data_IF_737274101516
#
_entry.id   IF_737274101516
#
_cell.length_a   1.000
_cell.length_b   1.000
_cell.length_c   1.000
_cell.angle_alpha   90.00
_cell.angle_beta   90.00
_cell.angle_gamma   90.00
#
_symmetry.space_group_name_H-M   'P 1'
#
loop_
_entity.id
_entity.type
_entity.pdbx_description
1 polymer ?
#
# COMPACT_ATOMS: atom_id res chain seq x y z
N UNK A 1 4.33 -10.55 31.81
CA UNK A 1 3.38 -11.98 31.30
C UNK A 1 3.76 -12.71 30.17
N UNK A 2 4.08 -13.63 30.23
CA UNK A 2 4.44 -14.57 28.57
C UNK A 2 3.26 -14.74 28.25
N UNK A 3 2.45 -14.48 27.18
CA UNK A 3 1.20 -14.84 26.58
C UNK A 3 1.82 -16.19 26.33
N UNK A 4 0.85 -17.44 27.15
CA UNK A 4 0.57 -18.66 26.73
C UNK A 4 0.14 -18.95 25.67
N UNK A 5 -0.61 -18.31 25.34
CA UNK A 5 -1.52 -19.10 23.68
C UNK A 5 -0.37 -18.42 22.78
N UNK A 6 0.75 -17.04 23.04
CA UNK A 6 1.12 -17.21 22.06
C UNK A 6 2.36 -17.99 21.87
N UNK A 7 2.76 -18.66 23.15
CA UNK A 7 3.64 -19.83 23.38
C UNK A 7 3.16 -21.04 22.55
N UNK A 8 1.92 -21.84 22.52
CA UNK A 8 1.31 -22.11 22.05
C UNK A 8 1.32 -22.54 20.47
N UNK A 9 1.51 -21.48 19.93
CA UNK A 9 1.54 -20.81 18.07
C UNK A 9 2.64 -20.73 17.73
N UNK A 10 3.95 -21.07 18.44
CA UNK A 10 5.03 -21.42 17.80
C UNK A 10 5.02 -22.54 17.20
N UNK A 11 5.96 -22.72 15.81
CA UNK A 11 5.89 -23.75 15.11
C UNK A 11 6.56 -25.21 15.75
N UNK A 12 5.76 -26.15 15.24
CA UNK A 12 6.00 -27.65 15.89
C UNK A 12 6.68 -27.97 16.35
N UNK A 13 8.13 -27.64 16.23
CA UNK A 13 9.47 -27.76 16.88
C UNK A 13 9.60 -27.22 17.78
N UNK A 14 8.87 -26.14 18.64
CA UNK A 14 9.11 -25.37 19.67
C UNK A 14 7.99 -26.25 20.74
N UNK A 15 6.94 -26.78 20.22
CA UNK A 15 6.06 -27.20 20.97
C UNK A 15 6.79 -28.60 21.97
N UNK A 16 7.42 -29.27 21.05
CA UNK A 16 7.81 -30.30 21.60
C UNK A 16 9.03 -30.16 22.65
N UNK A 17 9.85 -29.15 22.23
CA UNK A 17 10.68 -28.93 23.11
C UNK A 17 10.33 -28.21 24.15
N UNK A 18 9.11 -27.72 24.23
CA UNK A 18 8.15 -27.20 25.92
C UNK A 18 7.96 -28.57 26.65
N UNK A 19 7.22 -29.08 25.48
CA UNK A 19 6.73 -30.85 26.06
C UNK A 19 7.64 -31.30 26.85
N UNK A 20 8.78 -31.62 26.21
CA UNK A 20 9.81 -32.37 26.74
C UNK A 20 10.53 -31.82 27.82
N UNK A 21 10.86 -30.71 28.04
CA UNK A 21 11.19 -29.79 29.30
C UNK A 21 10.22 -29.71 30.62
N UNK A 22 9.10 -30.52 30.76
CA UNK A 22 7.94 -30.04 31.77
C UNK A 22 8.31 -31.68 32.60
N UNK A 23 8.15 -31.39 33.26
CA UNK A 23 7.58 -32.46 34.70
C UNK A 23 6.68 -33.59 34.07
N UNK A 24 6.86 -34.89 34.97
CA UNK A 24 6.72 -36.35 34.12
C UNK A 24 4.96 -35.74 33.99
N UNK A 25 4.19 -35.52 35.59
CA UNK A 25 2.90 -35.48 35.48
C UNK A 25 1.90 -34.31 34.88
N UNK A 26 2.75 -33.47 34.82
CA UNK A 26 2.25 -31.68 33.54
C UNK A 26 2.35 -32.36 31.99
N UNK A 27 3.50 -33.11 31.47
CA UNK A 27 3.37 -34.04 30.42
C UNK A 27 2.44 -34.86 30.46
N UNK A 28 1.57 -35.81 31.10
CA UNK A 28 0.62 -36.84 30.94
C UNK A 28 -0.64 -36.04 30.79
N UNK A 29 -0.69 -34.71 31.66
CA UNK A 29 -2.14 -34.09 31.95
C UNK A 29 -1.71 -33.31 30.21
N UNK A 30 -1.40 -32.91 29.87
CA UNK A 30 -1.00 -32.31 28.83
C UNK A 30 -1.36 -33.09 27.21
N UNK A 31 -0.86 -34.51 27.44
CA UNK A 31 -0.78 -35.28 26.62
C UNK A 31 -2.34 -35.87 26.43
N UNK A 32 -2.69 -36.10 27.39
CA UNK A 32 -4.30 -37.01 27.71
C UNK A 32 -5.17 -35.05 27.06
N UNK A 33 -4.82 -34.22 27.53
CA UNK A 33 -5.76 -33.07 27.10
C UNK A 33 -5.56 -33.03 25.43
N UNK A 34 -4.17 -32.82 25.11
CA UNK A 34 -3.97 -33.21 23.39
C UNK A 34 -4.71 -33.82 22.95
N UNK A 35 -4.91 -35.27 23.20
CA UNK A 35 -5.58 -36.56 22.86
C UNK A 35 -6.74 -36.73 22.59
N UNK A 36 -7.54 -36.25 23.91
CA UNK A 36 -9.22 -35.89 23.99
C UNK A 36 -9.51 -34.85 23.09
N UNK A 37 -8.57 -34.41 22.14
CA UNK A 37 -9.21 -33.01 21.83
C UNK A 37 -9.63 -33.05 20.38
N UNK A 38 -10.85 -33.01 19.89
CA UNK A 38 -10.78 -33.72 18.17
C UNK A 38 -10.19 -32.63 17.02
N UNK A 39 -8.98 -33.01 16.49
CA UNK A 39 -8.51 -32.21 15.24
C UNK A 39 -7.23 -31.84 15.99
N UNK A 40 -6.77 -31.91 17.03
CA UNK A 40 -5.66 -31.54 17.52
C UNK A 40 -5.06 -29.88 17.53
N UNK A 41 -6.44 -29.45 17.59
CA UNK A 41 -6.35 -28.06 18.07
C UNK A 41 -5.71 -27.91 19.20
N UNK A 42 -4.64 -26.59 19.56
CA UNK A 42 -4.36 -26.85 20.96
C UNK A 42 -5.35 -25.75 21.64
N UNK A 43 -6.58 -24.70 21.10
CA UNK A 43 -7.57 -23.65 21.23
C UNK A 43 -8.27 -24.46 21.75
N UNK A 44 -8.44 -25.67 21.91
CA UNK A 44 -9.70 -26.47 22.77
C UNK A 44 -9.62 -26.57 23.99
N UNK A 45 -8.05 -26.25 24.63
CA UNK A 45 -8.03 -26.05 26.28
C UNK A 45 -8.50 -25.16 26.88
N UNK A 46 -8.51 -23.57 26.36
CA UNK A 46 -9.58 -22.74 26.68
C UNK A 46 -10.96 -23.12 26.66
N UNK A 47 -11.69 -24.08 26.12
CA UNK A 47 -13.13 -24.21 25.93
C UNK A 47 -13.14 -25.56 26.92
N UNK A 48 -12.20 -26.38 26.89
CA UNK A 48 -12.47 -27.51 28.02
C UNK A 48 -12.49 -27.10 29.10
N UNK A 49 -11.49 -26.00 29.47
CA UNK A 49 -11.38 -25.31 30.51
C UNK A 49 -12.50 -24.64 31.07
N UNK A 50 -13.29 -23.54 29.94
CA UNK A 50 -14.38 -22.78 30.04
C UNK A 50 -16.27 -24.03 30.40
N UNK A 51 -15.84 -25.14 29.76
CA UNK A 51 -16.56 -26.38 30.21
C UNK A 51 -16.94 -26.80 31.61
N UNK A 52 -15.37 -26.85 32.13
CA UNK A 52 -15.45 -27.49 33.02
C UNK A 52 -15.81 -26.24 34.58
N UNK A 53 -15.44 -24.94 34.15
CA UNK A 53 -16.10 -24.15 34.75
C UNK A 53 -17.83 -23.78 35.00
N UNK A 54 -18.25 -23.91 33.75
CA UNK A 54 -19.58 -24.35 33.49
C UNK A 54 -20.31 -25.64 34.16
N UNK A 55 -19.75 -26.61 34.64
CA UNK A 55 -20.09 -27.96 34.95
C UNK A 55 -19.98 -27.63 36.46
N UNK A 56 -19.09 -26.76 36.68
CA UNK A 56 -18.80 -26.48 38.80
C UNK A 56 -17.82 -27.74 38.84
N UNK A 57 -17.02 -28.22 38.18
CA UNK A 57 -15.61 -29.22 38.84
C UNK A 57 -14.76 -28.29 38.53
N UNK A 58 -14.40 -27.96 40.02
CA UNK A 58 -12.80 -27.30 40.57
C UNK A 58 -11.91 -27.97 40.04
N UNK A 59 -11.63 -29.08 40.31
CA UNK A 59 -10.51 -29.95 40.40
C UNK A 59 -9.58 -30.04 39.10
N UNK A 60 -9.88 -30.02 38.16
CA UNK A 60 -9.29 -29.87 36.99
C UNK A 60 -8.61 -28.95 36.72
N UNK A 61 -9.09 -27.21 37.08
CA UNK A 61 -8.91 -26.06 37.11
C UNK A 61 -7.69 -25.71 37.93
N UNK A 62 -7.84 -26.58 39.77
CA UNK A 62 -7.15 -25.66 40.56
C UNK A 62 -6.02 -26.94 40.28
N UNK A 63 -5.55 -27.97 39.88
CA UNK A 63 -4.47 -28.97 39.51
C UNK A 63 -3.92 -28.37 38.54
N UNK A 64 -4.51 -27.90 37.06
CA UNK A 64 -4.08 -26.96 36.18
C UNK A 64 -3.44 -25.24 36.54
N UNK A 65 -3.82 -24.99 37.38
CA UNK A 65 -3.67 -23.75 38.10
C UNK A 65 -2.49 -24.37 38.79
N UNK A 66 -2.13 -25.19 39.64
CA UNK A 66 -0.99 -25.32 40.02
C UNK A 66 0.07 -25.90 39.60
N UNK A 67 -0.01 -26.29 38.53
CA UNK A 67 0.77 -27.30 37.27
C UNK A 67 1.43 -25.93 36.70
N UNK A 68 0.37 -24.68 36.48
CA UNK A 68 0.74 -24.01 36.04
C UNK A 68 1.83 -23.02 36.07
N UNK A 69 1.10 -22.93 37.28
CA UNK A 69 2.39 -22.11 38.86
C UNK A 69 3.45 -22.49 39.02
N UNK A 70 3.65 -23.97 39.00
CA UNK A 70 5.13 -25.00 38.97
C UNK A 70 5.60 -24.63 37.81
N UNK A 71 5.05 -24.38 36.65
CA UNK A 71 5.47 -24.36 35.23
C UNK A 71 6.21 -23.00 35.25
N UNK A 72 5.55 -22.09 35.73
CA UNK A 72 6.00 -20.30 35.39
C UNK A 72 7.36 -20.57 35.87
N UNK A 73 7.18 -21.07 37.52
CA UNK A 73 8.51 -21.48 38.04
C UNK A 73 9.83 -21.95 37.49
N UNK A 74 9.64 -22.83 36.59
CA UNK A 74 10.76 -23.81 36.81
C UNK A 74 10.61 -23.60 34.68
N UNK A 75 9.87 -23.11 33.99
CA UNK A 75 10.02 -22.42 32.70
C UNK A 75 10.94 -21.12 32.53
N UNK A 76 10.10 -20.19 33.80
CA UNK A 76 10.04 -19.00 33.65
C UNK A 76 11.92 -19.03 33.72
N UNK A 77 12.58 -19.80 34.53
CA UNK A 77 14.12 -19.34 34.44
C UNK A 77 15.10 -19.93 33.23
N UNK A 78 14.52 -20.80 33.12
CA UNK A 78 15.96 -21.63 31.86
C UNK A 78 15.30 -20.84 30.40
N UNK A 79 14.13 -20.85 30.00
CA UNK A 79 13.65 -20.06 28.80
C UNK A 79 14.01 -18.76 29.03
N UNK A 80 13.47 -17.97 30.54
CA UNK A 80 14.03 -16.66 30.07
C UNK A 80 15.68 -16.27 30.26
N UNK A 81 16.39 -17.13 31.11
CA UNK A 81 17.71 -16.83 30.62
C UNK A 81 18.28 -17.55 29.25
N UNK A 82 17.86 -18.25 28.98
CA UNK A 82 18.08 -18.07 27.49
C UNK A 82 17.42 -17.16 26.71
N UNK A 83 16.16 -16.92 26.78
CA UNK A 83 15.72 -16.20 26.35
C UNK A 83 16.72 -14.46 25.96
N UNK A 84 16.99 -14.78 26.81
CA UNK A 84 17.75 -12.96 27.55
C UNK A 84 19.51 -12.78 27.57
N UNK A 85 19.94 -14.52 27.14
CA UNK A 85 21.45 -14.73 26.08
C UNK A 85 20.97 -14.28 24.56
N UNK A 86 19.97 -15.35 24.28
CA UNK A 86 19.55 -14.58 22.60
C UNK A 86 19.51 -13.36 22.02
N UNK A 87 18.35 -12.54 23.31
CA UNK A 87 18.10 -11.37 22.85
C UNK A 87 19.32 -10.00 22.66
N UNK A 88 20.31 -10.46 23.73
CA UNK A 88 21.95 -9.90 24.19
C UNK A 88 22.36 -10.08 22.86
N UNK A 89 22.68 -11.27 22.51
CA UNK A 89 23.50 -11.95 21.32
C UNK A 89 22.87 -11.51 19.82
N UNK A 90 22.01 -11.30 19.61
CA UNK A 90 21.33 -10.78 19.07
C UNK A 90 20.52 -8.98 18.45
N UNK A 91 21.22 -8.13 19.44
CA UNK A 91 21.01 -6.90 19.05
C UNK A 91 20.03 -6.38 19.49
N UNK A 92 18.91 -6.68 19.68
CA UNK A 92 17.08 -6.70 19.81
C UNK A 92 16.94 -5.50 20.90
N UNK A 93 18.14 -5.57 22.37
CA UNK A 93 17.77 -4.85 23.32
C UNK A 93 18.55 -3.48 22.95
N UNK A 94 19.36 -3.27 22.30
CA UNK A 94 19.80 -2.17 21.31
C UNK A 94 18.82 -1.66 20.77
N UNK A 95 17.92 -2.03 19.76
CA UNK A 95 17.29 -1.62 18.73
C UNK A 95 15.96 -1.62 19.66
N UNK A 96 15.55 -1.80 20.44
CA UNK A 96 14.81 -1.75 21.83
C UNK A 96 14.42 -0.77 22.66
N UNK A 97 15.86 -0.44 22.92
CA UNK A 97 16.34 1.06 23.15
C UNK A 97 16.64 2.05 22.30
N UNK A 98 17.24 2.57 21.07
CA UNK A 98 17.03 2.91 19.90
C UNK A 98 15.22 3.10 19.65
N UNK A 99 14.46 2.23 19.40
CA UNK A 99 13.00 2.26 19.72
C UNK A 99 12.34 3.02 20.93
N UNK A 100 12.72 2.60 22.15
CA UNK A 100 11.94 3.43 22.66
C UNK A 100 12.36 5.27 23.05
N UNK A 101 13.85 5.13 22.70
CA UNK A 101 14.52 6.81 22.12
C UNK A 101 13.90 7.39 21.22
N UNK A 102 13.34 6.58 20.41
CA UNK A 102 12.77 7.21 19.21
C UNK A 102 11.34 7.37 19.53
N UNK A 103 10.77 6.89 20.25
CA UNK A 103 9.12 6.63 21.06
C UNK A 103 9.67 7.89 22.02
N UNK A 104 10.40 8.29 23.07
CA UNK A 104 10.33 8.80 23.96
C UNK A 104 10.83 10.75 23.29
N UNK A 105 11.66 9.94 22.00
CA UNK A 105 11.66 11.15 21.38
C UNK A 105 10.59 12.23 20.87
N UNK A 106 9.51 11.31 20.66
CA UNK A 106 8.26 12.00 20.69
C UNK A 106 8.08 13.03 18.99
N UNK A 107 8.10 12.80 18.68
CA UNK A 107 7.34 13.77 17.10
C UNK A 107 6.88 14.94 18.06
N UNK A 108 8.22 15.83 18.32
CA UNK A 108 7.52 17.10 18.85
C UNK A 108 6.65 17.98 18.11
N UNK A 109 5.14 17.80 18.36
CA UNK A 109 4.24 17.93 17.34
C UNK A 109 4.05 19.44 18.56
N UNK A 110 4.36 20.68 18.16
CA UNK A 110 4.41 21.75 18.50
C UNK A 110 2.67 21.94 18.87
N UNK A 111 2.23 22.92 19.72
CA UNK A 111 0.71 23.33 19.73
C UNK A 111 0.31 24.12 18.50
N UNK A 112 1.04 24.57 18.20
CA UNK A 112 0.75 25.66 16.73
C UNK A 112 0.64 24.39 15.65
N UNK A 113 1.29 23.41 15.51
CA UNK A 113 0.67 22.42 14.14
C UNK A 113 0.11 21.73 14.70
N UNK A 114 -0.51 21.13 15.98
CA UNK A 114 -1.99 20.46 16.39
C UNK A 114 -2.91 21.47 15.56
N UNK A 115 -3.20 22.60 16.21
CA UNK A 115 -4.39 23.99 15.50
C UNK A 115 -3.99 23.81 13.75
N UNK A 116 -2.68 23.86 13.58
CA UNK A 116 -2.96 23.82 11.71
C UNK A 116 -3.28 22.80 11.61
N UNK A 117 -3.21 21.43 11.92
CA UNK A 117 -3.54 20.45 11.10
C UNK A 117 -5.00 20.39 11.48
N UNK A 118 -5.60 20.74 12.99
CA UNK A 118 -6.89 20.18 13.22
C UNK A 118 -7.47 21.56 12.38
N UNK A 119 -7.36 22.45 11.88
CA UNK A 119 -7.95 23.43 10.82
C UNK A 119 -7.60 22.96 9.92
N UNK A 120 -6.49 22.64 9.50
CA UNK A 120 -6.91 22.38 7.80
C UNK A 120 -7.55 20.42 7.75
N UNK A 121 -7.99 19.65 8.63
CA UNK A 121 -8.93 18.83 8.68
C UNK A 121 -9.99 19.35 8.25
N UNK A 122 -10.36 20.07 9.54
CA UNK A 122 -11.79 20.65 9.80
C UNK A 122 -12.04 21.46 8.24
N UNK A 123 -11.24 21.90 7.66
CA UNK A 123 -11.56 22.37 6.54
C UNK A 123 -12.09 21.40 5.55
N UNK A 124 -10.99 20.59 5.37
CA UNK A 124 -11.34 19.20 4.59
C UNK A 124 -12.59 18.49 4.87
N UNK A 125 -12.70 18.12 6.26
CA UNK A 125 -13.63 17.13 6.40
C UNK A 125 -15.37 17.88 6.48
N UNK A 126 -16.29 17.29 6.40
CA UNK A 126 -17.63 17.80 7.18
C UNK A 126 -18.47 17.21 8.64
N UNK A 127 -17.08 17.45 8.89
CA UNK A 127 -16.78 17.02 10.34
C UNK A 127 -15.94 17.81 11.31
N UNK A 128 -16.64 18.23 12.65
CA UNK A 128 -15.73 19.32 12.95
C UNK A 128 -14.74 18.24 14.43
N UNK A 129 -13.60 18.22 14.22
CA UNK A 129 -12.45 17.35 15.12
C UNK A 129 -11.79 18.38 16.09
N UNK A 130 -11.81 17.80 17.19
CA UNK A 130 -10.67 18.63 18.08
C UNK A 130 -9.59 17.55 18.38
N UNK A 131 -8.57 18.50 18.52
CA UNK A 131 -7.24 17.07 18.61
C UNK A 131 -6.56 18.35 19.87
N UNK A 132 -6.29 17.42 21.52
CA UNK A 132 -5.99 18.02 22.28
C UNK A 132 -4.91 17.22 22.74
N UNK A 133 -4.29 18.10 24.04
CA UNK A 133 -2.90 17.00 24.69
C UNK A 133 -3.34 16.49 25.37
N UNK A 134 -3.07 15.32 25.69
CA UNK A 134 -3.84 14.54 27.60
C UNK A 134 -2.48 14.91 28.33
N UNK A 135 -3.24 15.53 29.51
CA UNK A 135 -1.72 16.53 30.22
C UNK A 135 -1.83 15.66 31.60
N UNK A 136 -1.45 14.13 31.42
CA UNK A 136 -0.73 13.32 32.04
C UNK A 136 0.14 12.55 31.10
N UNK A 137 -0.09 11.59 29.90
CA UNK A 137 0.34 11.02 29.12
C UNK A 137 1.21 11.74 28.25
N UNK A 138 0.68 13.27 27.71
CA UNK A 138 1.17 13.90 26.45
C UNK A 138 1.18 13.31 25.19
N UNK A 139 0.20 12.73 25.38
CA UNK A 139 -0.25 11.77 24.15
C UNK A 139 -1.34 13.10 23.30
N UNK A 140 -1.47 12.73 21.97
CA UNK A 140 -2.68 13.80 21.29
C UNK A 140 -4.14 12.69 21.40
N UNK A 141 -5.06 13.28 21.92
CA UNK A 141 -6.29 12.70 21.87
C UNK A 141 -7.37 13.49 20.95
N UNK A 142 -7.77 12.90 19.70
CA UNK A 142 -8.64 13.31 19.19
C UNK A 142 -10.04 12.88 19.34
N UNK A 143 -10.84 13.99 18.64
CA UNK A 143 -12.46 14.02 19.42
C UNK A 143 -12.86 14.61 18.26
N UNK A 144 -14.32 13.62 18.60
CA UNK A 144 -15.51 14.16 17.44
C UNK A 144 -16.40 14.63 17.76
N UNK A 145 -16.58 15.91 17.88
CA UNK A 145 -18.31 16.31 18.46
C UNK A 145 -18.31 15.77 20.41
N UNK A 146 -17.17 15.86 20.81
CA UNK A 146 -16.68 15.44 22.08
C UNK A 146 -16.53 14.20 22.64
N UNK A 147 -16.71 13.21 21.29
CA UNK A 147 -16.07 12.08 21.43
C UNK A 147 -15.07 11.16 21.38
N UNK A 148 -14.58 10.73 22.15
CA UNK A 148 -12.88 10.27 22.20
C UNK A 148 -13.06 9.14 21.60
N UNK A 149 -11.97 8.98 19.98
CA UNK A 149 -11.73 7.66 19.23
C UNK A 149 -10.28 7.17 18.95
N UNK A 150 -9.49 7.93 20.02
CA UNK A 150 -8.35 6.65 19.64
C UNK A 150 -8.52 5.66 20.26
N UNK A 151 -8.13 4.81 20.04
CA UNK A 151 -7.81 3.46 21.19
C UNK A 151 -9.60 2.72 20.30
N UNK A 152 -10.43 3.09 19.71
CA UNK A 152 -11.90 2.03 19.52
C UNK A 152 -11.29 1.66 17.71
N UNK A 153 -12.19 0.67 17.78
CA UNK A 153 -11.79 -0.05 16.55
C UNK A 153 -12.28 0.58 15.30
N UNK A 154 -11.37 0.12 14.13
CA UNK A 154 -11.88 1.37 12.83
C UNK A 154 -13.41 0.85 12.70
N UNK A 155 -14.00 0.09 12.55
CA UNK A 155 -15.37 -0.16 12.60
C UNK A 155 -16.49 0.45 13.32
N UNK A 156 -15.90 0.95 14.40
CA UNK A 156 -16.78 1.95 15.04
C UNK A 156 -16.79 3.23 15.71
N UNK A 157 -15.75 3.81 14.49
CA UNK A 157 -15.66 5.66 14.10
C UNK A 157 -16.50 5.57 13.10
N UNK A 158 -17.58 7.02 13.64
CA UNK A 158 -18.31 7.50 12.88
C UNK A 158 -18.00 8.64 11.64
N UNK A 159 -16.57 7.71 10.66
CA UNK A 159 -15.97 7.97 9.69
C UNK A 159 -15.46 7.31 9.03
N UNK A 160 -16.06 7.53 7.54
CA UNK A 160 -15.79 6.77 6.11
C UNK A 160 -14.30 6.51 6.52
N UNK A 161 -14.24 5.51 4.98
CA UNK A 161 -12.97 4.64 5.25
C UNK A 161 -12.16 5.60 4.58
N UNK A 162 -12.62 6.84 4.14
CA UNK A 162 -12.08 7.54 3.41
C UNK A 162 -11.82 8.76 4.13
N UNK A 163 -12.52 9.08 5.02
CA UNK A 163 -11.90 9.96 6.00
C UNK A 163 -10.77 9.81 7.06
N UNK A 164 -11.14 8.10 7.29
CA UNK A 164 -10.25 7.85 8.11
C UNK A 164 -8.83 7.79 7.67
N UNK A 165 -8.32 7.33 6.62
CA UNK A 165 -7.41 7.35 5.68
C UNK A 165 -6.42 8.77 5.58
N UNK A 166 -7.68 9.44 4.97
CA UNK A 166 -7.04 11.01 5.29
C UNK A 166 -6.60 11.44 6.34
N UNK A 167 -7.31 11.57 7.40
CA UNK A 167 -6.68 11.66 8.55
C UNK A 167 -5.49 11.52 9.13
N UNK A 168 -5.19 10.05 8.67
CA UNK A 168 -3.91 9.06 9.36
C UNK A 168 -3.19 9.66 8.54
N UNK A 169 -3.02 10.01 6.99
CA UNK A 169 -2.33 10.86 6.09
C UNK A 169 -1.91 11.90 6.34
N UNK A 170 -2.64 12.87 7.16
CA UNK A 170 -2.47 14.26 7.37
C UNK A 170 -1.34 14.29 8.32
N UNK A 171 -1.92 13.20 9.44
CA UNK A 171 -0.55 12.88 10.34
C UNK A 171 0.59 12.40 10.42
N UNK A 172 0.38 11.63 9.53
CA UNK A 172 2.08 10.95 8.57
C UNK A 172 2.97 11.96 7.99
N UNK A 173 2.04 13.09 7.73
CA UNK A 173 3.06 14.04 6.76
C UNK A 173 3.14 15.30 7.49
N UNK A 174 2.26 15.52 9.19
CA UNK A 174 2.93 16.39 10.09
C UNK A 174 4.20 15.19 10.70
N UNK A 175 4.06 14.34 10.72
CA UNK A 175 5.32 13.65 11.36
C UNK A 175 6.61 14.10 10.70
N UNK A 176 6.47 13.79 9.08
CA UNK A 176 7.44 14.39 7.81
C UNK A 176 7.76 15.59 8.16
N UNK A 177 6.68 16.14 8.36
CA UNK A 177 7.27 17.81 8.32
C UNK A 177 7.97 17.74 9.50
N UNK A 178 7.66 17.59 10.92
CA UNK A 178 8.21 17.82 11.86
C UNK A 178 10.30 17.07 11.93
N UNK A 179 10.29 15.67 11.11
CA UNK A 179 11.13 14.85 10.94
C UNK A 179 12.65 16.16 10.50
N UNK A 180 13.59 16.07 11.01
CA UNK A 180 15.09 16.34 10.94
C UNK A 180 15.19 16.19 9.15
N UNK A 181 14.71 15.20 8.77
CA UNK A 181 14.91 14.26 7.35
C UNK A 181 14.46 15.56 6.26
N UNK A 182 15.43 16.20 5.66
CA UNK A 182 14.96 17.14 4.37
C UNK A 182 13.91 17.03 3.13
N UNK A 183 14.03 15.59 2.90
CA UNK A 183 13.30 14.97 1.46
C UNK A 183 12.50 13.74 2.14
N UNK A 184 11.37 13.85 1.61
CA UNK A 184 10.05 12.70 1.77
C UNK A 184 9.64 12.22 0.59
N UNK A 185 9.47 10.97 0.95
CA UNK A 185 9.35 10.09 -0.39
C UNK A 185 8.31 9.81 -0.31
N UNK A 186 7.23 9.95 -0.86
CA UNK A 186 5.64 9.40 -1.01
C UNK A 186 5.40 8.01 -2.14
N UNK A 187 4.45 7.13 -1.72
CA UNK A 187 4.60 6.31 -2.79
C UNK A 187 2.96 6.00 -2.83
N UNK A 188 2.40 6.42 -3.77
CA UNK A 188 1.46 6.48 -4.17
C UNK A 188 0.25 6.67 -3.62
N UNK A 189 0.14 8.35 -3.37
CA UNK A 189 -0.42 8.77 -1.97
C UNK A 189 -2.24 8.40 -2.05
N UNK A 190 -2.44 8.01 -3.64
CA UNK A 190 -4.06 8.26 -3.73
C UNK A 190 -4.63 7.15 -4.43
N UNK A 191 -4.34 6.21 -4.45
CA UNK A 191 -4.61 4.81 -5.09
C UNK A 191 -5.44 4.31 -4.34
N UNK A 192 -5.97 4.42 -3.15
CA UNK A 192 -6.80 4.19 -2.29
C UNK A 192 -8.07 4.90 -1.68
N UNK A 193 -8.12 6.00 -2.39
CA UNK A 193 -9.04 7.37 -2.41
C UNK A 193 -9.93 7.40 -3.41
N UNK A 194 -11.20 7.84 -3.02
CA UNK A 194 -12.45 8.35 -4.15
C UNK A 194 -11.91 9.77 -4.96
N UNK A 195 -12.39 10.34 -5.75
CA UNK A 195 -12.21 11.36 -6.39
C UNK A 195 -12.46 12.62 -5.24
N UNK A 196 -12.99 13.04 -4.40
CA UNK A 196 -13.30 13.77 -3.65
C UNK A 196 -11.81 14.05 -2.95
N UNK A 197 -11.56 12.47 -2.03
CA UNK A 197 -10.50 12.51 -1.38
C UNK A 197 -8.56 12.70 -2.11
N UNK A 198 -8.96 12.46 -3.53
CA UNK A 198 -7.25 12.40 -4.49
C UNK A 198 -6.97 13.96 -4.31
N UNK A 199 -8.19 14.83 -4.28
CA UNK A 199 -7.95 16.74 -4.38
C UNK A 199 -7.85 16.98 -3.08
N UNK A 200 -8.25 16.54 -2.28
CA UNK A 200 -7.85 16.77 -0.72
C UNK A 200 -6.46 16.32 -0.34
N UNK A 201 -5.91 14.95 -0.64
CA UNK A 201 -4.42 14.70 -0.41
C UNK A 201 -3.87 15.54 -1.29
N UNK A 202 -3.85 15.57 -2.73
CA UNK A 202 -2.66 16.60 -3.33
C UNK A 202 -2.62 17.91 -2.84
N UNK A 203 -3.85 18.44 -2.23
CA UNK A 203 -3.75 19.84 -1.59
C UNK A 203 -2.84 19.42 -0.18
N UNK A 204 -2.92 18.62 0.46
CA UNK A 204 -2.23 18.46 1.85
C UNK A 204 -0.73 18.27 1.31
N UNK A 205 -0.34 17.25 0.52
CA UNK A 205 0.67 17.13 0.26
C UNK A 205 1.44 18.86 0.02
N UNK A 206 0.85 19.34 -0.75
CA UNK A 206 1.77 20.49 -1.03
C UNK A 206 1.72 21.43 0.08
N UNK A 207 0.55 21.92 0.65
CA UNK A 207 0.53 22.58 2.09
C UNK A 207 1.30 22.37 3.21
N UNK A 208 0.92 20.95 3.74
CA UNK A 208 1.66 20.33 4.96
C UNK A 208 3.14 20.12 4.94
N UNK A 209 3.37 20.09 3.83
CA UNK A 209 5.08 19.40 3.47
C UNK A 209 5.70 20.56 1.94
N UNK A 210 5.53 22.01 2.87
CA UNK A 210 5.99 23.22 1.93
C UNK A 210 7.61 22.88 1.94
N UNK A 211 7.37 23.01 3.01
CA UNK A 211 9.72 23.32 3.62
C UNK A 211 10.34 22.10 3.38
N UNK A 212 9.53 21.24 2.64
CA UNK A 212 10.27 19.62 2.82
C UNK A 212 10.54 19.73 1.24
N UNK A 213 11.24 19.27 0.31
CA UNK A 213 11.74 18.44 -0.65
C UNK A 213 10.89 16.62 -0.82
N UNK A 214 10.01 16.77 -1.91
CA UNK A 214 9.25 16.30 -1.84
C UNK A 214 9.44 15.31 -3.03
N UNK A 215 9.84 13.96 -3.05
CA UNK A 215 9.20 12.61 -4.24
C UNK A 215 8.21 11.82 -4.13
N UNK A 216 7.66 12.10 -4.75
CA UNK A 216 6.19 11.57 -5.11
C UNK A 216 6.47 10.52 -6.43
N UNK A 217 6.41 8.96 -6.00
CA UNK A 217 6.04 7.96 -6.77
C UNK A 217 4.89 7.85 -7.09
N UNK A 218 3.89 7.40 -8.42
CA UNK A 218 3.27 7.21 -8.52
C UNK A 218 2.69 6.60 -9.97
N UNK A 219 1.63 5.80 -9.92
CA UNK A 219 1.10 5.48 -11.49
C UNK A 219 -0.18 6.11 -11.76
N UNK A 220 -0.67 7.00 -11.22
CA UNK A 220 -1.88 7.74 -11.28
C UNK A 220 -1.70 9.50 -12.06
N UNK A 221 -1.83 9.25 -12.77
CA UNK A 221 -2.35 10.55 -13.78
C UNK A 221 -3.23 12.05 -13.34
N UNK A 222 -4.11 10.74 -12.38
CA UNK A 222 -5.03 12.48 -12.10
C UNK A 222 -4.24 13.01 -10.53
N UNK A 223 -3.20 12.06 -9.86
CA UNK A 223 -2.26 13.05 -9.38
C UNK A 223 -1.37 13.86 -9.73
N UNK A 224 -1.10 13.62 -11.23
CA UNK A 224 -0.17 14.69 -12.04
C UNK A 224 -0.98 15.70 -11.75
N UNK A 225 -2.16 15.56 -12.58
CA UNK A 225 -3.57 16.77 -12.98
C UNK A 225 -4.01 17.16 -11.74
N UNK A 226 -4.23 16.99 -10.70
CA UNK A 226 -4.50 17.74 -9.66
C UNK A 226 -3.59 18.71 -8.87
N UNK A 227 -2.17 17.88 -8.97
CA UNK A 227 -0.79 19.11 -8.24
C UNK A 227 -0.42 20.31 -9.66
N UNK A 228 -0.88 19.44 -10.84
CA UNK A 228 -0.50 20.95 -11.67
C UNK A 228 -1.62 21.46 -12.10
N UNK A 229 -3.06 21.22 -11.87
CA UNK A 229 -3.95 22.42 -11.63
C UNK A 229 -3.86 23.58 -10.73
N UNK A 230 -3.42 22.69 -8.75
CA UNK A 230 -3.24 23.44 -7.92
C UNK A 230 -1.98 23.99 -7.81
N UNK A 231 -0.73 23.23 -8.28
CA UNK A 231 0.54 24.57 -8.21
C UNK A 231 0.99 24.53 -9.79
N UNK A 232 0.63 25.29 -10.84
CA UNK A 232 1.19 25.15 -12.12
C UNK A 232 3.18 25.12 -12.22
N UNK A 233 3.88 24.16 -12.72
CA UNK A 233 4.96 24.69 -12.90
C UNK A 233 5.89 24.16 -11.69
N UNK A 234 5.07 23.98 -10.37
CA UNK A 234 6.19 23.72 -9.29
C UNK A 234 6.40 22.38 -9.13
N UNK A 235 6.50 21.26 -9.73
CA UNK A 235 7.39 20.36 -10.24
C UNK A 235 8.02 19.53 -11.18
N UNK A 236 8.70 19.04 -11.37
CA UNK A 236 9.27 18.59 -12.58
C UNK A 236 8.98 16.83 -12.54
N UNK A 237 8.49 16.03 -13.43
CA UNK A 237 8.09 14.94 -13.88
C UNK A 237 8.63 14.06 -14.88
N UNK A 238 9.30 12.59 -14.27
CA UNK A 238 10.14 12.34 -15.02
C UNK A 238 9.51 10.88 -15.00
N UNK A 239 9.41 9.92 -16.38
CA UNK A 239 8.78 8.36 -16.08
C UNK A 239 10.33 7.53 -15.65
N UNK A 240 9.34 6.99 -14.78
CA UNK A 240 10.55 5.83 -14.32
C UNK A 240 10.76 4.59 -15.54
N UNK A 241 11.44 4.52 -16.45
CA UNK A 241 11.86 3.31 -16.97
C UNK A 241 12.35 2.03 -16.77
N UNK A 242 11.99 1.19 -15.95
CA UNK A 242 11.58 -0.23 -15.73
C UNK A 242 11.79 -1.46 -16.57
N UNK A 243 13.03 -1.55 -17.35
CA UNK A 243 12.23 -2.58 -18.23
C UNK A 243 13.21 -3.76 -18.02
N UNK A 244 12.94 -5.10 -18.24
CA UNK A 244 14.01 -6.42 -17.64
C UNK A 244 14.75 -6.45 -18.74
N UNK A 245 15.53 -6.59 -18.88
CA UNK A 245 16.76 -6.65 -19.83
C UNK A 245 17.16 -5.22 -21.07
N UNK A 246 16.89 -4.37 -20.14
CA UNK A 246 17.10 -3.06 -21.19
C UNK A 246 17.81 -1.67 -20.16
N UNK A 247 18.09 -1.02 -20.69
CA UNK A 247 18.72 0.40 -20.10
C UNK A 247 17.17 1.24 -19.15
N UNK A 248 17.89 0.86 -18.15
CA UNK A 248 16.74 1.30 -16.58
C UNK A 248 16.57 2.70 -16.58
N UNK A 249 16.02 3.80 -16.06
CA UNK A 249 16.53 5.18 -15.96
C UNK A 249 15.71 6.10 -15.31
N UNK A 250 15.20 7.37 -15.07
CA UNK A 250 14.51 8.28 -15.11
C UNK A 250 14.82 9.44 -16.51
N UNK A 251 13.46 9.42 -17.36
CA UNK A 251 13.02 9.92 -18.56
C UNK A 251 12.74 11.22 -17.93
N UNK A 252 12.96 12.32 -18.14
CA UNK A 252 12.54 13.82 -18.03
C UNK A 252 11.34 13.90 -18.96
N UNK A 253 10.38 14.51 -18.27
CA UNK A 253 9.19 15.12 -19.02
C UNK A 253 9.09 16.16 -19.70
N UNK A 254 9.29 16.58 -20.28
CA UNK A 254 9.15 18.36 -20.63
C UNK A 254 7.22 18.77 -19.88
N UNK A 255 7.41 20.13 -20.24
CA UNK A 255 5.77 20.88 -19.67
C UNK A 255 4.99 20.44 -21.04
N UNK A 256 5.49 20.47 -22.02
CA UNK A 256 4.19 19.91 -23.49
C UNK A 256 3.92 18.54 -23.35
N UNK A 257 4.77 17.70 -22.89
CA UNK A 257 3.97 16.20 -23.03
C UNK A 257 3.88 16.26 -21.53
N UNK A 258 3.69 16.81 -20.62
CA UNK A 258 3.28 16.71 -19.03
C UNK A 258 1.48 17.18 -19.67
N UNK A 259 1.60 18.47 -20.73
CA UNK A 259 0.15 18.94 -21.21
C UNK A 259 -0.44 17.79 -21.71
N UNK A 260 0.06 17.09 -22.25
CA UNK A 260 -0.88 15.99 -23.00
C UNK A 260 -1.08 14.90 -22.39
N UNK A 261 -0.15 14.87 -21.24
CA UNK A 261 -0.61 13.31 -20.45
C UNK A 261 -2.02 13.55 -19.61
N UNK A 262 -1.99 14.90 -18.90
CA UNK A 262 -2.98 15.56 -18.08
C UNK A 262 -4.29 15.69 -19.08
N UNK A 263 -4.21 16.28 -19.94
CA UNK A 263 -5.34 16.52 -21.12
C UNK A 263 -5.62 15.36 -22.02
N UNK A 264 -6.76 14.28 -22.05
CA UNK A 264 -7.45 13.29 -22.87
C UNK A 264 -7.36 14.35 -24.11
N UNK A 265 -8.45 15.37 -24.05
CA UNK A 265 -8.48 16.22 -25.30
C UNK A 265 -7.43 16.41 -26.22
N UNK A 266 -6.00 17.13 -25.62
CA UNK A 266 -4.62 17.74 -26.33
C UNK A 266 -4.17 16.01 -26.59
N UNK A 267 -4.23 15.32 -25.98
CA UNK A 267 -3.77 13.81 -26.32
C UNK A 267 -4.42 13.31 -27.79
N UNK A 268 -5.73 13.13 -27.82
CA UNK A 268 -6.50 12.69 -28.98
C UNK A 268 -6.07 13.46 -29.64
N UNK A 269 -5.79 14.88 -29.60
CA UNK A 269 -5.22 15.85 -31.23
C UNK A 269 -4.34 15.36 -31.80
N UNK A 270 -2.96 15.26 -30.33
CA UNK A 270 -1.99 14.58 -31.08
C UNK A 270 -1.63 13.46 -31.78
N UNK A 271 -2.77 12.25 -31.23
CA UNK A 271 -2.42 11.55 -32.26
C UNK A 271 -3.70 11.58 -33.77
N UNK A 272 -4.39 12.23 -33.54
CA UNK A 272 -5.11 12.35 -34.85
C UNK A 272 -4.82 13.14 -36.09
N UNK A 273 -3.27 14.36 -35.75
CA UNK A 273 -3.45 15.07 -36.28
C UNK A 273 -1.84 15.65 -36.34
N UNK A 274 -1.06 15.39 -35.04
CA UNK A 274 -0.14 15.62 -34.67
C UNK A 274 1.20 15.21 -35.43
N UNK A 275 0.75 14.14 -34.67
CA UNK A 275 1.81 12.81 -34.15
C UNK A 275 2.40 12.00 -35.74
N UNK A 276 2.08 12.58 -36.47
CA UNK A 276 2.07 11.64 -38.12
C UNK A 276 3.26 12.19 -38.89
N UNK A 277 3.66 13.28 -38.76
CA UNK A 277 5.16 13.64 -39.12
C UNK A 277 6.48 13.63 -38.18
N UNK A 278 6.36 13.15 -37.26
CA UNK A 278 7.20 12.49 -35.97
C UNK A 278 6.92 11.00 -35.87
N UNK A 279 6.45 9.84 -36.86
CA UNK A 279 7.05 8.97 -36.73
C UNK A 279 7.92 8.39 -37.47
N UNK A 280 8.88 7.71 -36.61
CA UNK A 280 10.04 6.72 -37.51
C UNK A 280 9.36 5.71 -38.06
N UNK A 281 8.99 4.78 -37.15
CA UNK A 281 8.53 3.41 -37.12
C UNK A 281 7.14 3.67 -36.64
N UNK A 282 6.78 3.04 -38.60
CA UNK A 282 5.02 3.10 -38.06
C UNK A 282 4.57 1.56 -37.93
N UNK A 283 5.33 0.42 -37.68
CA UNK A 283 4.73 -0.85 -37.06
C UNK A 283 5.07 -1.05 -35.56
N UNK A 284 5.95 -0.38 -35.32
CA UNK A 284 6.48 0.18 -33.51
C UNK A 284 5.40 1.06 -32.88
N UNK A 285 4.87 1.90 -34.03
CA UNK A 285 4.04 2.97 -33.58
C UNK A 285 2.68 2.33 -33.29
N UNK A 286 2.13 1.74 -34.29
CA UNK A 286 1.08 1.21 -33.90
C UNK A 286 0.84 0.18 -33.05
N UNK A 287 1.93 -0.52 -32.48
CA UNK A 287 2.34 -2.00 -31.31
C UNK A 287 1.68 -1.25 -30.48
N UNK A 288 2.83 0.26 -29.97
CA UNK A 288 2.89 0.65 -28.97
C UNK A 288 1.60 1.93 -28.40
N UNK A 289 0.31 1.29 -29.87
CA UNK A 289 -0.59 2.16 -29.24
C UNK A 289 -1.80 1.11 -28.83
N UNK A 290 -1.54 -0.18 -28.84
CA UNK A 290 -2.28 -0.97 -28.45
C UNK A 290 -2.73 -0.98 -27.52
N UNK A 291 -2.60 -0.65 -26.13
CA UNK A 291 -2.91 -0.44 -24.75
C UNK A 291 -3.18 0.97 -24.86
N UNK A 292 -3.43 2.28 -25.53
CA UNK A 292 -4.40 2.72 -25.45
C UNK A 292 -5.46 3.24 -26.85
N UNK A 293 -5.20 2.17 -27.51
CA UNK A 293 -6.55 2.04 -28.58
C UNK A 293 -7.98 1.47 -27.64
N UNK A 294 -7.17 -0.19 -27.16
CA UNK A 294 -8.06 -0.60 -26.44
C UNK A 294 -8.42 -0.23 -24.99
N UNK A 295 -7.47 1.08 -24.29
CA UNK A 295 -8.72 2.04 -23.55
C UNK A 295 -9.28 3.01 -23.69
N UNK A 296 -9.17 3.37 -25.28
CA UNK A 296 -10.13 4.38 -25.85
C UNK A 296 -11.62 3.90 -26.12
N UNK A 297 -11.19 2.52 -26.86
CA UNK A 297 -12.31 1.67 -27.81
C UNK A 297 -13.55 1.28 -26.02
N UNK A 298 -12.85 1.08 -24.69
CA UNK A 298 -13.95 0.94 -23.99
C UNK A 298 -14.73 2.29 -23.41
N UNK A 299 -13.89 3.39 -23.75
CA UNK A 299 -14.42 4.50 -23.44
C UNK A 299 -15.96 4.99 -24.48
N UNK A 300 -15.40 4.78 -25.83
CA UNK A 300 -16.13 4.49 -26.69
C UNK A 300 -17.56 3.75 -26.77
N UNK A 301 -17.56 2.72 -25.84
CA UNK A 301 -18.00 1.28 -26.23
C UNK A 301 -18.16 0.40 -27.18
N UNK A 302 -16.95 0.40 -27.71
CA UNK A 302 -16.62 -0.45 -29.04
C UNK A 302 -16.11 -1.54 -28.10
N UNK A 303 -17.23 -2.51 -28.16
CA UNK A 303 -16.71 -3.47 -27.31
C UNK A 303 -15.95 -4.98 -28.33
N UNK A 304 -15.92 -4.71 -29.28
CA UNK A 304 -15.36 -5.71 -30.59
C UNK A 304 -14.40 -5.54 -30.63
N UNK A 305 -13.61 -4.14 -30.84
CA UNK A 305 -12.16 -3.25 -31.19
C UNK A 305 -11.47 -3.57 -29.69
N UNK A 306 -12.12 -3.55 -28.91
CA UNK A 306 -11.86 -4.19 -27.56
C UNK A 306 -11.52 -5.23 -27.12
N UNK A 307 -12.20 -6.25 -27.32
CA UNK A 307 -12.08 -7.55 -27.38
C UNK A 307 -10.71 -8.16 -28.03
N UNK A 308 -10.74 -7.82 -29.33
CA UNK A 308 -9.58 -8.28 -30.64
C UNK A 308 -8.53 -7.73 -29.57
N UNK A 309 -8.33 -6.25 -29.30
CA UNK A 309 -6.99 -5.50 -28.97
C UNK A 309 -6.57 -6.23 -27.40
N UNK A 310 -7.44 -7.00 -26.62
CA UNK A 310 -7.54 -7.98 -25.27
C UNK A 310 -6.67 -9.09 -25.47
N UNK A 311 -7.37 -9.48 -26.66
CA UNK A 311 -6.78 -11.09 -27.24
C UNK A 311 -5.11 -10.55 -27.60
N UNK A 312 -4.99 -9.79 -28.20
CA UNK A 312 -2.99 -9.61 -28.47
C UNK A 312 -2.19 -9.07 -27.40
N UNK A 313 -2.82 -8.33 -26.61
CA UNK A 313 -2.41 -7.47 -25.24
C UNK A 313 -1.69 -8.85 -24.20
N UNK A 314 -2.81 -9.92 -23.73
CA UNK A 314 -3.05 -11.06 -23.14
C UNK A 314 -2.74 -12.43 -23.37
N UNK A 315 -2.41 -12.86 -25.15
CA UNK A 315 -2.15 -13.48 -25.39
C UNK A 315 -3.13 -14.59 -25.71
N UNK A 316 -4.63 -14.63 -25.45
CA UNK A 316 -5.37 -15.41 -25.21
C UNK A 316 -5.73 -16.64 -26.22
N UNK A 317 -5.45 -15.40 -27.16
CA UNK A 317 -5.61 -16.29 -28.77
C UNK A 317 -4.95 -15.39 -29.46
N UNK A 318 -3.84 -16.50 -30.35
CA UNK A 318 -3.06 -15.91 -31.58
C UNK A 318 -3.71 -16.10 -33.08
N UNK A 319 -4.64 -15.30 -32.87
CA UNK A 319 -5.60 -14.69 -34.02
C UNK A 319 -4.61 -13.40 -34.82
N UNK A 320 -5.18 -12.80 -36.03
CA UNK A 320 -4.42 -11.73 -36.93
C UNK A 320 -5.31 -10.69 -36.55
N UNK A 321 -4.75 -9.41 -35.92
CA UNK A 321 -5.61 -8.24 -35.70
C UNK A 321 -5.11 -7.50 -36.35
N UNK A 322 -5.93 -6.60 -37.15
CA UNK A 322 -5.68 -5.64 -38.31
C UNK A 322 -5.09 -3.92 -37.43
N UNK A 323 -4.25 -4.22 -36.46
CA UNK A 323 -4.35 -2.96 -36.43
C UNK A 323 -4.17 -1.33 -36.33
N UNK A 324 -3.67 -1.66 -37.90
CA UNK A 324 -3.81 0.45 -38.65
C UNK A 324 -4.90 0.28 -39.07
N UNK A 325 -5.93 -0.71 -39.24
CA UNK A 325 -7.03 -0.71 -39.37
C UNK A 325 -8.31 -0.10 -38.07
N UNK A 326 -7.85 -0.39 -36.95
CA UNK A 326 -8.16 -0.40 -35.94
C UNK A 326 -7.54 1.12 -35.46
N UNK A 327 -6.49 1.42 -35.47
CA UNK A 327 -5.99 2.77 -35.66
C UNK A 327 -6.99 3.76 -36.20
N UNK A 328 -7.19 3.87 -37.41
CA UNK A 328 -7.82 4.38 -38.53
C UNK A 328 -9.28 4.81 -38.37
N UNK A 329 -9.72 3.49 -38.01
CA UNK A 329 -11.06 4.10 -37.60
C UNK A 329 -11.52 4.54 -36.17
N UNK A 330 -10.35 4.46 -34.64
CA UNK A 330 -10.52 5.61 -33.91
C UNK A 330 -10.23 6.63 -34.11
N UNK A 331 -9.12 6.99 -34.82
CA UNK A 331 -8.27 8.10 -34.53
C UNK A 331 -8.16 9.29 -35.78
N UNK A 332 -8.64 8.07 -37.09
CA UNK A 332 -8.27 8.53 -38.15
C UNK A 332 -6.64 8.21 -38.74
N UNK A 333 -6.38 8.41 -39.78
CA UNK A 333 -5.22 8.74 -40.55
C UNK A 333 -5.16 10.21 -41.51
N UNK A 334 -4.59 11.17 -40.86
CA UNK A 334 -4.53 12.45 -41.47
C UNK A 334 -3.02 12.03 -42.49
N UNK A 335 -2.84 12.87 -43.59
CA UNK A 335 -1.48 12.58 -44.42
C UNK A 335 -1.35 11.22 -45.01
N UNK A 336 -2.30 10.01 -44.58
CA UNK A 336 -1.79 8.76 -45.17
C UNK A 336 -0.94 8.33 -44.62
N UNK A 337 0.13 8.29 -43.62
CA UNK A 337 0.85 7.54 -42.70
C UNK A 337 1.02 6.37 -42.53
N UNK A 338 -0.08 6.03 -41.71
CA UNK A 338 -0.50 4.84 -41.32
C UNK A 338 -0.94 3.76 -42.61
N UNK A 339 -0.51 2.91 -43.08
CA UNK A 339 -1.12 1.88 -44.49
C UNK A 339 -2.66 1.64 -44.01
N UNK A 340 -3.04 1.29 -45.02
CA UNK A 340 -4.59 0.63 -45.34
C UNK A 340 -4.45 -0.66 -44.12
N UNK A 341 -3.64 -1.53 -44.17
CA UNK A 341 -3.73 -2.93 -43.47
C UNK A 341 -2.16 -3.22 -42.83
N UNK A 342 -2.42 -3.64 -41.33
CA UNK A 342 -1.35 -4.16 -41.14
C UNK A 342 -1.49 -4.96 -39.35
N UNK A 343 -2.04 -6.33 -39.74
CA UNK A 343 -1.82 -7.56 -38.73
C UNK A 343 -0.92 -8.01 -38.52
N UNK A 344 -1.34 -7.99 -37.07
CA UNK A 344 0.07 -8.56 -35.82
C UNK A 344 -0.88 -9.81 -34.82
N UNK A 345 0.01 -10.88 -34.63
CA UNK A 345 -0.14 -11.67 -33.83
C UNK A 345 -0.05 -11.91 -32.30
N UNK A 346 -0.32 -12.13 -31.42
CA UNK A 346 0.74 -12.35 -30.29
C UNK A 346 2.12 -12.78 -30.37
N UNK A 347 2.31 -13.67 -31.39
CA UNK A 347 3.83 -14.41 -31.61
C UNK A 347 4.41 -13.21 -32.27
N UNK A 348 4.23 -12.35 -33.12
CA UNK A 348 4.84 -11.43 -33.84
C UNK A 348 5.30 -10.24 -32.73
N UNK A 349 4.06 -10.42 -31.67
CA UNK A 349 4.76 -9.60 -31.01
C UNK A 349 6.38 -9.16 -29.75
N UNK A 350 5.73 -10.87 -29.63
CA UNK A 350 6.35 -11.71 -29.04
C UNK A 350 8.44 -11.78 -29.68
N UNK A 351 8.30 -11.54 -31.20
CA UNK A 351 9.12 -11.68 -31.47
C UNK A 351 10.06 -10.17 -32.08
N UNK A 352 9.05 -9.10 -31.54
CA UNK A 352 9.79 -8.14 -31.75
C UNK A 352 10.68 -7.82 -30.78
N UNK A 353 12.45 -7.97 -30.97
CA UNK A 353 13.16 -7.97 -29.54
C UNK A 353 13.31 -6.87 -28.76
N UNK A 354 14.09 -7.56 -27.61
CA UNK A 354 13.82 -6.17 -26.60
C UNK A 354 14.90 -4.82 -26.93
N UNK A 355 15.34 -4.85 -28.11
CA UNK A 355 16.13 -3.44 -28.50
C UNK A 355 15.07 -1.99 -28.21
N UNK A 356 15.88 -1.15 -27.76
CA UNK A 356 15.08 0.25 -27.50
C UNK A 356 15.10 0.78 -29.13
N UNK A 357 13.72 1.03 -29.69
CA UNK A 357 13.78 1.43 -31.02
C UNK A 357 12.70 2.77 -30.79
N UNK A 358 13.63 4.14 -31.71
CA UNK A 358 12.85 5.59 -31.42
C UNK A 358 11.88 4.64 -32.44
N UNK A 359 10.51 5.37 -32.04
CA UNK A 359 9.34 5.45 -32.65
C UNK A 359 8.89 6.72 -32.96
N UNK A 360 9.32 7.70 -32.44
CA UNK A 360 8.60 8.68 -32.63
C UNK A 360 10.26 9.52 -32.64
N UNK A 361 10.06 10.64 -33.07
CA UNK A 361 11.45 12.01 -33.02
C UNK A 361 10.69 12.54 -31.54
N UNK A 362 11.95 12.40 -30.81
CA UNK A 362 11.94 13.40 -29.69
C UNK A 362 12.84 14.52 -29.68
N UNK A 363 11.95 15.84 -29.73
CA UNK A 363 12.97 17.06 -29.75
C UNK A 363 13.20 17.57 -27.67
#
# INVERSE_FOLDING_TARGET
DVDFDALLQSKSGNRKRIIDSLNSETKKIIEQIIETTPGNDPFNIKNILMEALKNGDKTPITTLIGEVNTYKHSVDYNIVQSLKTKLAESGIEDLNTEYEEIIASGINISDEDILYIQDFINESMDKELRIERDEDSKNLLIKLSNEEFLGKDRKELPLSTGEQNFLSLCFEFLKAKNSQQPIVVIDDPISSFDSIYKNKVAYAIVRILSEKRRIILTHNVDLIRLLNAQYNGCFKLYLLNNIHDGENGFIKVSNKETGLLINLEKLLNTFRKDIFQEIKNVELFLISMIPFMRGYSSIINDEDVKEQLTQVMHGYKNEQVDIARIYTTLLGNQDNVIPESYSISVDNILNYGTERVEIVNNE
#
